data_IF_801079588605
#
_entry.id   IF_801079588605
#
_cell.length_a   1.000
_cell.length_b   1.000
_cell.length_c   1.000
_cell.angle_alpha   90.00
_cell.angle_beta   90.00
_cell.angle_gamma   90.00
#
_symmetry.space_group_name_H-M   'P 1'
#
loop_
_entity.id
_entity.type
_entity.pdbx_description
1 polymer ?
#
# COMPACT_ATOMS: atom_id res chain seq x y z
N UNK A 1 3.62 -19.96 4.91
CA UNK A 1 2.94 -18.89 4.20
C UNK A 1 2.01 -17.99 5.03
N UNK A 2 1.20 -18.53 6.05
CA UNK A 2 1.00 -17.10 7.24
C UNK A 2 2.40 -16.32 7.78
N UNK A 3 3.04 -17.43 8.40
CA UNK A 3 4.70 -16.48 9.02
C UNK A 3 5.19 -15.38 8.05
N UNK A 4 4.93 -16.26 6.30
CA UNK A 4 5.31 -15.08 5.56
C UNK A 4 4.61 -13.60 5.17
N UNK A 5 3.36 -13.92 5.37
CA UNK A 5 2.38 -12.65 5.17
C UNK A 5 2.66 -11.84 6.55
N UNK A 6 2.69 -12.64 7.78
CA UNK A 6 3.19 -11.97 8.87
C UNK A 6 4.44 -11.09 8.88
N UNK A 7 5.91 -11.61 8.61
CA UNK A 7 6.89 -10.59 8.66
C UNK A 7 6.80 -9.84 7.13
N UNK A 8 6.05 -9.83 6.40
CA UNK A 8 5.93 -8.44 5.40
C UNK A 8 5.43 -7.76 6.46
N UNK A 9 3.79 -7.63 6.75
CA UNK A 9 3.26 -6.44 7.08
C UNK A 9 4.11 -6.09 8.50
N UNK A 10 4.68 -7.01 9.48
CA UNK A 10 5.73 -6.13 10.34
C UNK A 10 6.43 -5.78 10.42
N UNK A 11 7.31 -5.93 9.05
CA UNK A 11 8.26 -5.42 8.27
C UNK A 11 7.92 -3.99 7.89
N UNK A 12 6.52 -3.73 7.11
CA UNK A 12 6.10 -2.41 6.38
C UNK A 12 5.76 -1.53 7.75
N UNK A 13 5.15 -2.58 8.87
CA UNK A 13 4.27 -1.66 10.35
C UNK A 13 5.92 -0.85 11.05
N UNK A 14 7.10 -1.42 11.36
CA UNK A 14 8.01 -1.06 11.51
C UNK A 14 8.75 -0.28 10.56
N UNK A 15 8.89 -0.10 9.63
CA UNK A 15 9.58 0.66 8.40
C UNK A 15 8.70 1.75 7.91
N UNK A 16 7.99 1.92 7.92
CA UNK A 16 6.48 2.72 7.69
C UNK A 16 6.73 4.37 8.26
N UNK A 17 7.62 4.70 8.61
CA UNK A 17 7.63 6.14 9.62
C UNK A 17 8.98 5.84 10.28
N UNK A 18 9.79 5.05 10.20
CA UNK A 18 11.07 4.87 10.26
C UNK A 18 12.25 5.36 8.50
N UNK A 19 11.73 4.52 7.98
CA UNK A 19 12.57 4.56 6.16
C UNK A 19 11.74 5.04 5.77
N UNK A 20 10.18 5.22 5.70
CA UNK A 20 9.60 5.63 4.26
C UNK A 20 9.32 6.94 4.18
N UNK A 21 8.11 7.25 5.11
CA UNK A 21 7.47 8.34 5.72
C UNK A 21 8.23 9.34 6.56
N UNK A 22 9.59 9.85 6.55
CA UNK A 22 10.24 10.50 7.30
C UNK A 22 10.29 11.67 7.80
N UNK A 23 9.36 12.52 7.07
CA UNK A 23 9.05 13.89 6.85
C UNK A 23 8.88 14.23 8.51
N UNK A 24 9.79 15.45 8.72
CA UNK A 24 9.68 15.63 9.96
C UNK A 24 7.95 16.28 10.43
N UNK A 25 7.56 16.84 9.40
CA UNK A 25 5.81 17.75 9.76
C UNK A 25 5.05 16.15 9.55
N UNK A 26 5.43 15.42 9.39
CA UNK A 26 4.34 13.98 8.92
C UNK A 26 4.45 13.13 11.19
N UNK A 27 3.61 13.75 12.01
CA UNK A 27 3.77 12.93 13.13
C UNK A 27 3.52 11.35 12.81
N UNK A 28 4.37 10.64 13.23
CA UNK A 28 4.05 8.90 13.38
C UNK A 28 2.73 8.96 13.87
N UNK A 29 1.61 7.88 13.21
CA UNK A 29 0.58 7.64 13.82
C UNK A 29 0.15 6.12 12.64
N UNK A 30 0.12 5.10 13.75
CA UNK A 30 -0.62 4.05 12.58
C UNK A 30 -2.14 4.20 12.73
N UNK A 31 -2.81 4.64 13.09
CA UNK A 31 -4.01 4.37 13.33
C UNK A 31 -4.00 5.39 11.73
N UNK A 32 -3.26 5.82 11.32
CA UNK A 32 -3.47 7.08 10.01
C UNK A 32 -2.12 6.13 9.40
N UNK A 33 -1.83 5.00 9.27
CA UNK A 33 -1.13 4.46 8.09
C UNK A 33 -1.38 4.88 6.65
N UNK A 34 -0.08 5.55 6.01
CA UNK A 34 -0.30 5.75 4.62
C UNK A 34 -1.41 4.88 3.98
N UNK A 35 -2.43 5.26 2.95
CA UNK A 35 -3.04 4.19 2.42
C UNK A 35 -2.85 3.47 1.49
N UNK A 36 -2.57 2.35 2.19
CA UNK A 36 -2.35 1.40 1.17
C UNK A 36 -3.07 0.18 0.61
N UNK A 37 -2.21 0.02 -1.11
CA UNK A 37 -3.37 -0.83 -1.72
C UNK A 37 -2.61 -2.66 -1.81
N UNK A 38 -2.82 -3.32 -1.80
CA UNK A 38 -2.41 -4.93 -1.63
C UNK A 38 -2.74 -5.29 -2.47
N UNK A 39 -1.38 -6.17 -3.22
CA UNK A 39 -1.96 -7.06 -4.36
C UNK A 39 -1.77 -8.17 -3.64
N UNK A 40 -2.55 -9.62 -3.77
CA UNK A 40 -2.59 -11.00 -3.21
C UNK A 40 -2.70 -11.33 -4.47
N UNK A 41 -2.08 -12.64 -4.33
CA UNK A 41 -2.42 -14.15 -5.17
C UNK A 41 -3.55 -14.62 -5.75
N UNK A 42 -4.52 -14.23 -4.54
CA UNK A 42 -6.00 -15.13 -5.17
C UNK A 42 -6.80 -14.76 -4.09
N UNK A 43 -8.10 -15.02 -3.45
CA UNK A 43 -8.81 -14.67 -2.73
C UNK A 43 -8.44 -15.31 -1.03
N UNK A 44 -8.44 -16.51 -1.20
CA UNK A 44 -7.85 -16.93 -0.04
C UNK A 44 -6.80 -16.33 0.63
N UNK A 45 -5.45 -15.87 -0.34
CA UNK A 45 -4.13 -15.49 0.31
C UNK A 45 -4.77 -13.65 0.83
N UNK A 46 -5.45 -12.98 -0.03
CA UNK A 46 -6.34 -12.08 0.26
C UNK A 46 -7.41 -12.18 1.88
N UNK A 47 -7.60 -13.09 2.11
CA UNK A 47 -8.30 -13.26 3.52
C UNK A 47 -7.21 -13.50 4.30
N UNK A 48 -6.36 -14.24 3.92
CA UNK A 48 -5.09 -14.46 5.07
C UNK A 48 -4.60 -12.62 5.40
N UNK A 49 -4.31 -12.61 4.32
CA UNK A 49 -3.49 -11.02 4.30
C UNK A 49 -4.48 -9.90 5.57
N UNK A 50 -5.60 -9.90 5.11
CA UNK A 50 -6.92 -9.26 5.98
C UNK A 50 -6.62 -9.44 7.38
N UNK A 51 -6.63 -10.82 7.88
CA UNK A 51 -6.72 -11.20 8.86
C UNK A 51 -5.27 -11.41 9.64
N UNK A 52 -4.40 -11.54 9.12
CA UNK A 52 -3.00 -11.06 9.81
C UNK A 52 -2.73 -9.39 9.99
N UNK A 53 -2.89 -8.81 8.91
CA UNK A 53 -3.12 -7.10 8.96
C UNK A 53 -3.49 -6.64 10.34
N UNK A 54 -5.07 -7.39 10.37
CA UNK A 54 -5.41 -7.37 11.86
C UNK A 54 -5.25 -7.52 13.18
N UNK A 55 -4.48 -8.44 13.37
CA UNK A 55 -3.22 -9.02 14.23
C UNK A 55 -1.99 -7.72 14.18
N UNK A 56 -1.66 -8.01 12.92
CA UNK A 56 -0.61 -6.90 13.24
C UNK A 56 -0.27 -5.25 13.45
N UNK A 57 -1.60 -4.59 13.37
CA UNK A 57 -1.76 -3.37 13.38
C UNK A 57 -2.74 -3.23 14.53
N UNK A 58 -3.39 -4.41 15.19
CA UNK A 58 -4.03 -4.07 16.28
C UNK A 58 -5.55 -3.51 16.28
N UNK A 59 -5.97 -3.91 14.87
CA UNK A 59 -7.30 -3.59 14.94
C UNK A 59 -8.61 -4.80 14.72
N UNK A 60 -9.11 -4.88 15.26
CA UNK A 60 -10.00 -6.05 15.49
C UNK A 60 -11.63 -5.95 14.00
N UNK A 61 -11.73 -4.35 14.36
CA UNK A 61 -12.95 -4.37 12.95
C UNK A 61 -12.55 -4.61 11.65
N UNK A 62 -14.17 -4.78 11.44
CA UNK A 62 -13.41 -4.37 9.61
C UNK A 62 -13.39 -3.08 8.90
N UNK A 63 -12.94 -1.88 9.52
CA UNK A 63 -12.41 -0.98 9.01
C UNK A 63 -11.65 -0.23 8.59
N UNK A 64 -10.39 -0.98 9.28
CA UNK A 64 -9.01 -0.43 9.60
C UNK A 64 -8.56 -1.11 7.95
N UNK A 65 -8.87 -2.29 7.29
CA UNK A 65 -8.26 -3.49 6.84
C UNK A 65 -9.77 -4.16 6.33
N UNK A 66 -9.59 -3.69 4.84
CA UNK A 66 -10.75 -4.47 4.10
C UNK A 66 -10.63 -5.33 2.71
N UNK A 67 -11.12 -6.85 2.47
CA UNK A 67 -10.55 -6.94 0.88
C UNK A 67 -11.61 -6.40 -0.33
N UNK A 68 -10.92 -5.58 -1.26
CA UNK A 68 -11.68 -5.45 -2.41
C UNK A 68 -11.50 -6.67 -3.39
N UNK A 69 -12.76 -7.11 -3.41
CA UNK A 69 -12.76 -8.12 -5.00
C UNK A 69 -13.95 -8.16 -5.18
N UNK A 70 -14.45 -8.65 -6.74
CA UNK A 70 -15.33 -8.67 -7.28
C UNK A 70 -16.53 -9.67 -6.49
N UNK A 71 -16.25 -10.90 -6.09
CA UNK A 71 -17.07 -11.48 -5.35
C UNK A 71 -17.55 -10.90 -3.84
N UNK A 72 -17.08 -9.82 -3.11
CA UNK A 72 -17.18 -8.74 -2.68
C UNK A 72 -18.37 -7.99 -2.99
N UNK A 73 -19.43 -7.76 -3.56
CA UNK A 73 -20.86 -7.79 -3.91
C UNK A 73 -20.84 -6.03 -4.31
N UNK A 74 -19.72 -5.02 -3.72
CA UNK A 74 -20.22 -3.75 -4.24
C UNK A 74 -18.47 -3.56 -3.63
N UNK A 75 -17.79 -3.78 -5.04
CA UNK A 75 -16.59 -3.47 -5.14
C UNK A 75 -16.41 -1.62 -5.24
N UNK A 76 -17.32 -1.40 -6.22
CA UNK A 76 -17.21 0.52 -6.11
C UNK A 76 -17.47 0.88 -5.50
N UNK A 77 -18.41 0.53 -4.35
CA UNK A 77 -19.00 1.51 -2.70
C UNK A 77 -17.50 1.21 -1.82
N UNK A 78 -16.85 0.21 -1.83
CA UNK A 78 -15.40 -0.69 -1.41
C UNK A 78 -14.63 0.93 -1.22
N UNK A 79 -14.50 0.41 -2.67
CA UNK A 79 -13.06 1.48 -3.15
C UNK A 79 -13.62 3.13 -2.86
N UNK A 80 -14.63 3.38 -3.27
CA UNK A 80 -15.24 4.57 -2.79
C UNK A 80 -14.94 5.12 -1.43
N UNK A 81 -15.32 4.52 -0.14
CA UNK A 81 -14.64 4.16 0.78
C UNK A 81 -13.39 4.46 1.61
N UNK A 82 -12.90 3.14 0.74
CA UNK A 82 -10.72 3.17 0.97
C UNK A 82 -10.77 4.71 0.47
N UNK A 83 -11.07 5.53 -0.64
CA UNK A 83 -10.40 6.67 -0.99
C UNK A 83 -11.07 7.66 0.00
N UNK A 84 -12.08 7.86 0.27
CA UNK A 84 -12.71 9.00 0.92
C UNK A 84 -12.92 8.61 2.79
N UNK A 85 -12.72 7.43 3.01
CA UNK A 85 -12.56 6.95 4.77
C UNK A 85 -11.21 7.28 5.43
N UNK A 86 -11.21 8.15 6.29
CA UNK A 86 -9.87 7.97 7.20
C UNK A 86 -9.81 7.21 7.88
N UNK A 87 -10.58 5.97 8.41
CA UNK A 87 -10.07 4.80 9.00
C UNK A 87 -10.21 3.71 8.19
N UNK A 88 -9.71 4.06 6.99
CA UNK A 88 -9.84 2.58 6.02
C UNK A 88 -8.64 2.68 5.36
N UNK A 89 -7.46 2.02 6.03
CA UNK A 89 -6.07 2.26 5.62
C UNK A 89 -5.71 1.12 4.64
N UNK A 90 -5.86 0.07 4.60
CA UNK A 90 -5.60 -0.89 3.88
C UNK A 90 -6.29 -1.36 3.17
N UNK A 91 -6.38 -1.94 1.94
CA UNK A 91 -7.32 -1.74 0.67
C UNK A 91 -6.33 -3.76 0.31
N UNK A 92 -7.33 -4.55 0.05
CA UNK A 92 -6.22 -6.13 -0.54
C UNK A 92 -7.05 -6.47 -1.17
N UNK A 93 -6.60 -7.07 -2.64
CA UNK A 93 -7.72 -6.97 -3.59
C UNK A 93 -6.41 -8.07 -4.55
N UNK A 94 -6.96 -9.18 -4.91
CA UNK A 94 -6.70 -10.48 -6.15
C UNK A 94 -6.43 -10.07 -7.28
N UNK A 95 -7.35 -8.86 -7.70
CA UNK A 95 -8.11 -8.91 -9.22
C UNK A 95 -7.61 -7.17 -9.46
N UNK A 96 -7.14 -6.63 -10.44
CA UNK A 96 -7.36 -5.43 -10.66
C UNK A 96 -9.05 -5.27 -10.75
N UNK A 97 -9.18 -3.88 -9.91
CA UNK A 97 -10.74 -3.56 -9.25
C UNK A 97 -10.56 -2.57 -10.70
N UNK A 98 -12.24 -2.81 -11.31
CA UNK A 98 -12.18 -1.91 -12.63
C UNK A 98 -11.73 -0.86 -12.86
N UNK A 99 -11.16 -0.61 -14.54
CA UNK A 99 -10.29 0.53 -15.48
C UNK A 99 -11.18 1.77 -15.00
N UNK A 100 -10.42 2.69 -14.33
CA UNK A 100 -11.09 4.01 -13.96
C UNK A 100 -11.49 4.09 -12.45
N UNK A 101 -10.67 3.62 -11.68
CA UNK A 101 -10.67 4.09 -10.14
C UNK A 101 -9.49 4.74 -9.79
N UNK A 102 -9.95 6.06 -9.84
CA UNK A 102 -8.93 6.68 -8.90
C UNK A 102 -8.33 6.74 -8.11
N UNK A 103 -7.55 6.87 -6.89
CA UNK A 103 -7.27 6.61 -5.55
C UNK A 103 -6.46 7.59 -5.48
N UNK A 104 -6.52 8.77 -5.51
CA UNK A 104 -5.51 10.05 -5.57
C UNK A 104 -4.75 10.07 -4.09
N UNK A 105 -5.48 9.56 -2.95
CA UNK A 105 -4.88 9.29 -1.52
C UNK A 105 -3.89 8.80 -1.37
N UNK A 106 -4.24 7.52 -2.37
CA UNK A 106 -3.20 6.47 -2.18
C UNK A 106 -1.90 6.62 -2.28
N UNK A 107 -0.59 5.75 -1.36
CA UNK A 107 0.61 6.52 -1.03
C UNK A 107 0.93 5.22 -1.09
N UNK A 108 0.94 4.05 -0.67
CA UNK A 108 1.55 2.79 -1.02
C UNK A 108 0.75 1.70 -1.53
N UNK A 109 1.32 0.98 -2.17
CA UNK A 109 0.81 -0.15 -3.31
C UNK A 109 2.54 -1.42 -3.01
N UNK A 110 1.38 -2.21 -2.52
CA UNK A 110 2.27 -3.62 -2.35
C UNK A 110 2.12 -4.62 -2.68
N UNK A 111 3.32 -5.12 -3.52
CA UNK A 111 3.23 -6.64 -4.13
C UNK A 111 3.12 -7.78 -2.89
N UNK A 112 2.19 -8.39 -2.98
CA UNK A 112 2.43 -10.04 -2.20
C UNK A 112 2.24 -11.09 -3.24
N UNK A 113 2.32 -10.83 -4.80
CA UNK A 113 2.34 -11.67 -5.62
C UNK A 113 3.03 -11.57 -6.66
N UNK A 114 3.50 -12.32 -7.65
CA UNK A 114 3.92 -12.15 -8.97
C UNK A 114 3.34 -11.83 -9.60
N UNK A 115 3.79 -10.80 -10.68
CA UNK A 115 3.18 -9.87 -11.56
C UNK A 115 3.37 -10.76 -13.31
N UNK A 116 3.22 -11.78 -13.78
CA UNK A 116 3.24 -12.24 -14.71
C UNK A 116 3.52 -11.50 -16.11
N UNK A 117 3.38 -10.11 -16.06
CA UNK A 117 3.13 -9.37 -17.31
C UNK A 117 3.64 -8.03 -16.93
N UNK A 118 4.20 -7.41 -17.66
CA UNK A 118 4.43 -5.98 -17.64
C UNK A 118 3.21 -4.64 -17.81
N UNK A 119 2.42 -5.15 -18.18
CA UNK A 119 1.07 -4.33 -18.87
C UNK A 119 -0.04 -4.62 -17.62
N UNK A 120 0.27 -5.84 -17.04
CA UNK A 120 -0.30 -5.83 -15.27
C UNK A 120 0.51 -4.86 -14.52
N UNK A 121 1.44 -4.64 -14.54
CA UNK A 121 2.33 -4.50 -13.51
C UNK A 121 1.97 -2.77 -13.83
N UNK A 122 1.84 -2.82 -14.75
CA UNK A 122 2.34 -0.93 -15.02
C UNK A 122 0.82 -0.53 -14.48
N UNK A 123 -0.07 -1.35 -14.79
CA UNK A 123 -1.83 -0.72 -14.56
C UNK A 123 -1.76 -0.56 -13.32
N UNK A 124 -1.35 -1.85 -12.16
CA UNK A 124 -0.91 -1.60 -10.61
C UNK A 124 -0.60 -0.65 -10.33
N UNK A 125 0.76 -0.38 -10.66
CA UNK A 125 1.55 0.67 -10.64
C UNK A 125 1.20 2.29 -10.45
N UNK A 126 0.52 2.52 -11.42
CA UNK A 126 -0.10 3.54 -11.95
C UNK A 126 -1.27 4.09 -11.16
N UNK A 127 -1.86 2.81 -10.30
CA UNK A 127 -2.72 3.48 -8.95
C UNK A 127 -1.92 4.04 -7.93
N UNK A 128 -1.07 4.27 -7.75
CA UNK A 128 -0.03 4.54 -6.65
C UNK A 128 0.08 6.48 -7.01
N UNK A 129 0.39 6.64 -8.61
CA UNK A 129 0.99 7.72 -9.22
C UNK A 129 0.49 9.02 -9.36
N UNK A 130 -0.99 9.22 -8.93
CA UNK A 130 -1.97 10.03 -8.60
C UNK A 130 -1.19 11.11 -7.88
N UNK A 131 -1.82 13.16 -8.48
CA UNK A 131 -1.25 13.51 -7.29
C UNK A 131 -2.76 14.16 -6.72
N UNK A 132 -2.62 14.96 -5.45
CA UNK A 132 -3.92 15.10 -4.68
C UNK A 132 -3.50 16.21 -4.14
N UNK A 133 -4.51 17.29 -3.68
CA UNK A 133 -4.33 18.62 -2.93
C UNK A 133 -3.88 18.30 -1.48
N UNK A 134 -2.75 18.98 -0.79
CA UNK A 134 -2.76 18.75 0.46
C UNK A 134 -3.64 18.68 1.57
N UNK A 135 -4.77 19.74 1.24
CA UNK A 135 -5.97 19.82 2.12
C UNK A 135 -6.86 18.61 1.88
N UNK A 136 -7.13 18.22 0.90
CA UNK A 136 -7.58 16.72 0.39
C UNK A 136 -6.87 15.63 0.67
N UNK A 137 -5.26 15.61 1.31
CA UNK A 137 -4.77 14.80 1.79
C UNK A 137 -5.33 14.57 3.08
N UNK A 138 -4.35 15.42 3.92
CA UNK A 138 -5.30 15.63 5.64
C UNK A 138 -6.16 15.37 6.06
N UNK A 139 -7.68 15.47 4.78
CA UNK A 139 -8.96 15.02 4.99
C UNK A 139 -8.87 13.78 5.66
N UNK A 140 -8.59 13.07 4.67
CA UNK A 140 -8.32 11.35 4.62
C UNK A 140 -7.19 10.85 5.37
N UNK A 141 -6.21 11.20 5.09
CA UNK A 141 -5.43 11.26 5.99
C UNK A 141 -4.14 12.56 6.99
N UNK A 142 -4.77 12.44 8.49
CA UNK A 142 -4.90 13.67 9.37
C UNK A 142 -3.44 14.00 9.35
N UNK A 143 -2.45 13.09 9.65
CA UNK A 143 -1.44 13.16 9.66
C UNK A 143 -0.52 13.75 8.81
N UNK A 144 -0.64 13.67 7.46
CA UNK A 144 -0.20 13.72 6.55
C UNK A 144 0.16 15.38 6.08
N UNK A 145 1.33 16.08 5.86
CA UNK A 145 1.71 16.81 4.85
C UNK A 145 1.27 17.23 3.57
N UNK A 146 1.98 16.57 2.86
CA UNK A 146 1.84 16.54 1.16
C UNK A 146 1.55 15.18 0.34
N UNK A 147 1.62 14.83 -0.42
CA UNK A 147 2.02 13.76 -1.47
C UNK A 147 3.09 14.22 -2.52
N UNK A 148 4.31 13.57 -1.74
CA UNK A 148 5.03 14.02 -3.06
C UNK A 148 6.15 12.87 -3.48
N UNK A 149 5.58 11.82 -3.30
CA UNK A 149 5.77 10.54 -3.83
C UNK A 149 4.98 9.38 -3.46
N UNK A 150 5.20 8.38 -4.02
CA UNK A 150 4.23 7.12 -3.68
C UNK A 150 5.11 5.99 -3.48
N UNK A 151 4.98 4.83 -2.23
CA UNK A 151 6.15 4.07 -2.21
C UNK A 151 5.42 2.88 -3.38
N UNK A 152 6.33 2.05 -3.96
CA UNK A 152 5.87 0.42 -4.31
C UNK A 152 6.67 -0.19 -3.40
N UNK A 153 6.23 -1.33 -2.80
CA UNK A 153 6.74 -2.49 -2.14
C UNK A 153 6.59 -3.94 -2.66
N UNK A 154 7.80 -4.06 -2.44
CA UNK A 154 7.76 -5.79 -3.03
C UNK A 154 8.14 -6.93 -2.49
N UNK A 155 7.10 -7.30 -1.86
CA UNK A 155 7.10 -8.83 -0.73
C UNK A 155 7.65 -9.67 -1.66
N UNK A 156 8.28 -9.49 -2.91
CA UNK A 156 8.26 -11.05 -3.87
C UNK A 156 9.32 -11.11 -5.08
N UNK A 157 10.03 -9.89 -5.02
CA UNK A 157 10.85 -9.78 -6.35
C UNK A 157 10.39 -9.23 -7.43
N UNK A 158 9.00 -8.75 -7.76
CA UNK A 158 8.78 -8.30 -8.97
C UNK A 158 9.13 -7.24 -9.84
N UNK A 159 9.92 -5.92 -8.53
CA UNK A 159 10.82 -5.19 -9.47
C UNK A 159 12.20 -5.17 -9.67
N UNK A 160 12.88 -6.34 -9.24
CA UNK A 160 13.95 -6.34 -9.84
C UNK A 160 14.08 -6.22 -11.60
N UNK A 161 13.04 -6.69 -12.19
CA UNK A 161 12.86 -6.94 -13.92
C UNK A 161 12.68 -5.02 -14.27
N UNK A 162 12.78 -3.88 -13.53
CA UNK A 162 11.95 -2.57 -13.84
C UNK A 162 13.34 -1.53 -13.35
N UNK A 163 14.43 -2.10 -13.42
CA UNK A 163 15.78 -1.11 -13.63
C UNK A 163 16.42 -0.68 -14.31
N UNK A 164 15.08 -0.31 -15.56
CA UNK A 164 15.44 0.58 -16.51
C UNK A 164 14.17 1.23 -17.15
N UNK A 165 12.97 1.45 -16.72
CA UNK A 165 12.42 2.64 -17.01
C UNK A 165 11.90 3.31 -15.59
N UNK A 166 12.86 4.67 -15.95
CA UNK A 166 12.54 5.81 -14.69
C UNK A 166 11.94 6.86 -16.16
N UNK A 167 10.53 6.75 -16.16
CA UNK A 167 10.40 8.02 -17.42
C UNK A 167 9.22 8.78 -16.20
N UNK A 168 10.27 10.10 -16.00
CA UNK A 168 9.56 11.33 -15.17
C UNK A 168 7.75 11.70 -15.92
N UNK A 169 6.55 10.98 -15.52
CA UNK A 169 5.44 11.63 -16.01
C UNK A 169 5.18 13.04 -15.00
N UNK A 170 4.47 13.73 -15.05
CA UNK A 170 3.64 14.80 -13.91
C UNK A 170 2.93 14.22 -13.13
N UNK A 171 4.03 13.47 -12.55
CA UNK A 171 2.55 12.70 -11.41
C UNK A 171 3.55 12.73 -9.90
N UNK A 172 3.39 12.16 -8.71
CA UNK A 172 4.11 12.12 -7.67
C UNK A 172 5.17 10.64 -7.90
N UNK A 173 6.47 11.27 -7.67
CA UNK A 173 7.68 10.45 -7.99
C UNK A 173 7.21 9.49 -7.37
N UNK A 174 7.91 7.97 -7.69
CA UNK A 174 7.50 6.51 -7.09
C UNK A 174 9.13 6.38 -6.85
N UNK A 175 9.12 5.42 -5.63
CA UNK A 175 10.14 5.08 -4.67
C UNK A 175 10.05 3.39 -4.29
N UNK A 176 10.77 2.79 -5.17
CA UNK A 176 11.29 1.57 -5.05
C UNK A 176 11.34 0.88 -3.97
N UNK A 177 11.23 -0.11 -3.12
CA UNK A 177 11.57 -0.67 -2.01
C UNK A 177 11.34 -2.55 -1.89
N UNK A 178 12.25 -2.91 -1.89
CA UNK A 178 12.21 -4.29 -1.92
C UNK A 178 12.17 -4.59 0.08
N UNK A 179 10.96 -5.69 0.09
CA UNK A 179 11.40 -6.14 1.64
C UNK A 179 12.58 -6.72 2.08
N UNK A 180 13.23 -7.13 1.41
CA UNK A 180 14.76 -7.43 1.65
C UNK A 180 15.50 -5.65 2.50
N UNK A 181 15.82 -5.29 1.41
CA UNK A 181 16.20 -3.51 1.84
C UNK A 181 15.46 -3.20 3.02
N UNK A 182 14.37 -3.44 3.20
CA UNK A 182 13.59 -2.76 4.97
C UNK A 182 14.02 -3.69 5.91
N UNK A 183 13.95 -4.80 5.90
CA UNK A 183 14.70 -5.74 6.96
C UNK A 183 16.09 -5.54 6.95
N UNK A 184 16.79 -5.22 5.90
CA UNK A 184 18.46 -4.95 6.37
C UNK A 184 19.01 -3.56 7.16
N UNK A 185 17.57 -2.56 6.79
CA UNK A 185 17.72 -1.23 7.65
C UNK A 185 16.87 -1.51 8.94
N UNK A 186 16.25 -1.69 8.80
CA UNK A 186 15.49 -2.18 10.35
C UNK A 186 16.51 -2.97 11.22
N UNK A 187 17.16 -3.81 10.55
CA UNK A 187 18.24 -4.58 11.64
C UNK A 187 19.48 -3.95 11.51
N UNK A 188 19.55 -2.98 11.21
CA UNK A 188 21.10 -1.87 11.04
C UNK A 188 21.05 -0.76 12.06
N UNK A 189 19.68 -0.57 12.02
CA UNK A 189 19.53 0.83 12.55
C UNK A 189 19.38 0.81 14.19
N UNK A 190 19.19 -0.57 14.98
CA UNK A 190 19.36 -0.69 16.36
C UNK A 190 20.53 -0.99 16.87
N UNK A 191 21.51 -0.08 16.52
CA UNK A 191 22.81 -0.14 17.20
C UNK A 191 23.10 1.29 17.41
#
# INVERSE_FOLDING_TARGET
FRSQIKLVLETYRDAVYTEMFTDPQREPNLNYLPKTLIFALNENHATNIVQIAKEVFGHNDNRFVQKITYSAGDSNELIRQFRNDKDFRIAVTCTLVATGTDIKPLEVVMFMRDVASEPLYIQMKGRGVRTIGDERLRNVTPNAYSKDCFYLVDAVGVTEHEKSITTPSDGATTKLMSLKELLEKITHGNV
#
